data_IF_692492323315
#
_entry.id   IF_692492323315
#
_cell.length_a   1.000
_cell.length_b   1.000
_cell.length_c   1.000
_cell.angle_alpha   90.00
_cell.angle_beta   90.00
_cell.angle_gamma   90.00
#
_symmetry.space_group_name_H-M   'P 1'
#
loop_
_entity.id
_entity.type
_entity.pdbx_description
1 polymer ?
#
# COMPACT_ATOMS: atom_id res chain seq x y z
N UNK A 1 6.16 -14.61 -4.89
CA UNK A 1 5.80 -14.67 -6.17
C UNK A 1 5.12 -13.25 -5.94
N UNK A 2 5.08 -12.29 -7.00
CA UNK A 2 4.46 -11.23 -7.29
C UNK A 2 3.14 -11.53 -7.60
N UNK A 3 2.18 -10.72 -7.00
CA UNK A 3 0.51 -10.62 -7.42
C UNK A 3 0.35 -9.09 -7.74
N UNK A 4 -0.04 -8.90 -8.77
CA UNK A 4 -1.36 -8.06 -9.66
C UNK A 4 -2.24 -7.95 -9.47
N UNK A 5 -2.85 -6.58 -9.18
CA UNK A 5 -4.36 -6.32 -8.55
C UNK A 5 -4.32 -4.93 -9.21
N UNK A 6 -5.55 -4.89 -9.75
CA UNK A 6 -6.21 -3.33 -10.60
C UNK A 6 -7.02 -3.31 -9.94
N UNK A 7 -7.25 -1.63 -9.57
CA UNK A 7 -8.12 -0.99 -9.04
C UNK A 7 -8.33 -0.06 -9.38
N UNK A 8 -9.37 0.51 -9.47
CA UNK A 8 -9.99 1.45 -10.19
C UNK A 8 -8.76 2.24 -11.72
N UNK A 9 -8.25 1.56 -12.39
CA UNK A 9 -7.24 1.73 -13.85
C UNK A 9 -5.29 1.65 -12.88
N UNK A 10 -5.58 1.65 -11.77
CA UNK A 10 -3.89 1.72 -11.24
C UNK A 10 -3.61 0.35 -11.17
N UNK A 11 -2.42 -0.39 -11.08
CA UNK A 11 -1.83 -1.90 -11.08
C UNK A 11 -1.21 -1.22 -9.67
N UNK A 12 -1.39 -2.38 -8.77
CA UNK A 12 -0.95 -2.50 -7.53
C UNK A 12 -0.10 -3.65 -7.83
N UNK A 13 0.80 -4.06 -7.26
CA UNK A 13 1.66 -5.04 -7.23
C UNK A 13 2.57 -4.94 -5.54
N UNK A 14 2.14 -6.83 -5.42
CA UNK A 14 2.87 -7.30 -3.99
C UNK A 14 3.49 -8.27 -4.21
N UNK A 15 4.57 -8.65 -3.07
CA UNK A 15 4.64 -9.92 -2.86
C UNK A 15 3.44 -10.43 -1.84
N UNK A 16 3.17 -12.16 -2.27
CA UNK A 16 1.87 -12.84 -1.69
C UNK A 16 2.33 -13.30 -0.46
N UNK A 17 3.33 -13.95 -0.04
CA UNK A 17 3.69 -14.25 1.24
C UNK A 17 3.34 -12.78 2.40
N UNK A 18 4.26 -12.10 2.01
CA UNK A 18 3.87 -10.46 2.47
C UNK A 18 2.62 -10.31 2.71
N UNK A 19 1.81 -10.78 1.55
CA UNK A 19 -0.01 -10.17 1.43
C UNK A 19 -0.83 -10.79 2.51
N UNK A 20 0.14 -12.37 2.70
CA UNK A 20 -0.90 -14.03 3.38
C UNK A 20 -0.27 -13.03 5.27
N UNK A 21 0.96 -12.84 5.44
CA UNK A 21 1.61 -12.15 6.93
C UNK A 21 0.65 -11.14 7.34
N UNK A 22 0.46 -9.85 6.19
CA UNK A 22 0.23 -8.69 6.47
C UNK A 22 -0.58 -8.50 7.65
N UNK A 23 -2.17 -8.89 7.56
CA UNK A 23 -2.92 -9.14 7.85
C UNK A 23 -2.79 -9.24 9.77
N UNK A 24 -1.98 -10.64 9.87
CA UNK A 24 -1.83 -11.51 11.50
C UNK A 24 -0.74 -10.34 11.77
N UNK A 25 -0.02 -9.44 11.17
CA UNK A 25 0.98 -8.33 12.16
C UNK A 25 0.32 -7.07 12.27
N UNK A 26 -0.65 -6.43 11.19
CA UNK A 26 -1.12 -5.23 11.22
C UNK A 26 -2.55 -5.56 11.50
N UNK A 27 -3.34 -5.33 12.57
CA UNK A 27 -4.79 -5.51 12.27
C UNK A 27 -5.69 -6.06 11.73
N UNK A 28 -5.50 -7.09 10.86
CA UNK A 28 -6.19 -7.66 9.73
C UNK A 28 -6.15 -7.03 8.53
N UNK A 29 -5.40 -5.68 8.27
CA UNK A 29 -5.49 -5.35 7.29
C UNK A 29 -4.54 -5.51 5.94
N UNK A 30 -5.34 -5.73 4.79
CA UNK A 30 -5.34 -6.46 3.45
C UNK A 30 -4.19 -5.61 2.74
N UNK A 31 -3.81 -5.88 1.76
CA UNK A 31 -3.04 -5.00 0.80
C UNK A 31 -4.16 -4.61 -0.04
N UNK A 32 -5.16 -5.33 -0.41
CA UNK A 32 -6.48 -5.08 -1.35
C UNK A 32 -7.03 -4.45 -1.06
N UNK A 33 -7.24 -3.85 0.53
CA UNK A 33 -7.82 -2.54 1.80
C UNK A 33 -6.81 -1.71 1.40
N UNK A 34 -5.53 -1.92 1.56
CA UNK A 34 -4.59 -0.46 1.77
C UNK A 34 -4.68 0.07 0.24
N UNK A 35 -4.89 -0.53 -0.85
CA UNK A 35 -4.98 -0.03 -1.93
C UNK A 35 -5.99 1.03 -2.56
N UNK A 36 -7.08 0.72 -1.33
CA UNK A 36 -8.04 1.97 -1.77
C UNK A 36 -7.89 3.12 -0.83
N UNK A 37 -6.43 3.49 -0.07
CA UNK A 37 -5.96 4.11 0.30
C UNK A 37 -5.46 5.73 -0.63
N UNK A 38 -5.10 4.73 -1.45
CA UNK A 38 -4.69 5.95 -2.60
C UNK A 38 -5.74 6.44 -3.58
N UNK A 39 -6.85 6.22 -3.22
CA UNK A 39 -7.52 6.67 -3.74
C UNK A 39 -8.94 7.54 -2.61
N UNK A 40 -8.10 8.15 -1.26
CA UNK A 40 -8.58 9.08 -0.26
C UNK A 40 -8.55 10.46 -1.33
N UNK A 41 -9.23 11.36 -1.32
CA UNK A 41 -9.13 12.74 -1.60
C UNK A 41 -8.19 13.61 -0.98
N UNK A 42 -8.12 13.01 0.38
CA UNK A 42 -7.25 13.77 1.69
C UNK A 42 -5.90 13.33 1.78
N UNK A 43 -5.73 12.22 1.27
CA UNK A 43 -4.22 11.75 1.24
C UNK A 43 -3.23 12.61 1.34
N UNK A 44 -2.16 12.04 2.01
CA UNK A 44 -1.16 12.18 2.29
C UNK A 44 0.25 11.75 2.08
N UNK A 45 0.88 12.10 0.99
CA UNK A 45 2.10 11.20 0.82
C UNK A 45 3.51 12.10 2.09
N UNK A 46 3.95 11.00 2.49
CA UNK A 46 4.89 11.28 3.20
C UNK A 46 6.67 10.57 3.35
N UNK A 47 7.57 11.11 3.06
CA UNK A 47 8.94 10.31 3.41
C UNK A 47 9.02 9.05 3.97
N UNK A 48 9.59 8.01 3.64
CA UNK A 48 9.36 6.65 4.48
C UNK A 48 10.91 5.79 4.33
N UNK A 49 11.68 6.93 3.94
CA UNK A 49 12.87 5.81 3.62
C UNK A 49 13.49 5.40 4.66
N UNK A 50 13.99 4.43 4.47
CA UNK A 50 14.80 3.71 5.61
C UNK A 50 16.09 2.87 5.21
N UNK A 51 17.11 3.06 6.19
CA UNK A 51 18.05 2.28 5.69
C UNK A 51 19.46 2.66 4.27
N UNK A 52 19.21 3.83 3.91
CA UNK A 52 19.17 4.46 2.58
C UNK A 52 18.52 3.61 1.09
N UNK A 53 17.08 3.22 1.71
CA UNK A 53 16.28 2.58 0.29
C UNK A 53 14.97 3.39 0.50
N UNK A 54 15.09 4.29 -0.82
CA UNK A 54 13.80 5.15 -0.75
C UNK A 54 12.53 4.85 -1.06
N UNK A 55 11.93 5.27 -0.53
CA UNK A 55 10.36 4.36 0.27
C UNK A 55 9.67 5.69 0.58
N UNK A 56 8.55 5.27 -0.28
CA UNK A 56 7.15 6.54 0.14
C UNK A 56 6.19 6.06 1.06
N UNK A 57 5.51 7.06 2.09
CA UNK A 57 4.04 6.26 2.65
C UNK A 57 2.87 7.27 2.30
N UNK A 58 1.98 6.19 2.22
CA UNK A 58 0.85 7.00 1.57
C UNK A 58 -0.03 7.11 2.93
N UNK A 59 -0.66 8.06 3.90
CA UNK A 59 -1.41 8.48 5.07
C UNK A 59 -2.80 8.94 4.22
N UNK A 60 -4.19 7.86 4.70
CA UNK A 60 -5.51 8.17 4.01
C UNK A 60 -6.34 7.44 4.96
N UNK A 61 -7.76 7.61 4.18
CA UNK A 61 -8.84 6.71 4.72
C UNK A 61 -8.69 5.77 3.88
N UNK A 62 -9.22 4.33 4.14
CA UNK A 62 -10.13 3.10 3.21
C UNK A 62 -11.42 3.12 3.11
N UNK A 63 -12.11 2.75 2.52
CA UNK A 63 -13.62 2.69 1.83
C UNK A 63 -14.49 2.52 3.22
N UNK A 64 -13.90 2.07 4.44
CA UNK A 64 -14.46 1.53 6.10
C UNK A 64 -14.16 2.82 6.64
N UNK A 65 -13.76 4.11 6.42
CA UNK A 65 -12.94 4.95 7.14
C UNK A 65 -12.27 4.63 8.49
N UNK A 66 -11.22 3.74 7.52
CA UNK A 66 -9.97 3.23 9.01
C UNK A 66 -8.81 4.01 7.99
N UNK A 67 -7.97 4.99 9.05
CA UNK A 67 -6.48 5.61 9.20
C UNK A 67 -5.88 4.59 8.69
N UNK A 68 -5.25 4.55 7.27
CA UNK A 68 -4.38 3.83 7.48
C UNK A 68 -2.98 4.84 7.07
N UNK A 69 -1.86 3.54 7.61
CA UNK A 69 -0.44 4.18 6.90
C UNK A 69 0.23 3.23 5.90
N UNK A 70 0.16 3.01 4.33
CA UNK A 70 0.61 2.19 3.65
C UNK A 70 2.38 3.13 3.05
N UNK A 71 3.02 2.20 3.21
CA UNK A 71 4.34 1.88 2.41
C UNK A 71 4.37 1.47 1.24
N UNK A 72 5.16 2.21 0.45
CA UNK A 72 5.01 1.74 -1.01
C UNK A 72 6.32 2.30 -1.77
N UNK A 73 6.33 1.75 -3.19
CA UNK A 73 7.52 2.29 -3.82
C UNK A 73 6.85 2.26 -5.46
N UNK A 74 6.52 3.53 -6.27
CA UNK A 74 6.26 3.53 -7.49
C UNK A 74 7.59 2.95 -8.40
N UNK A 75 6.98 2.63 -9.43
CA UNK A 75 7.35 1.46 -10.17
C UNK A 75 7.12 2.47 -11.55
N UNK A 76 7.86 2.22 -12.90
CA UNK A 76 7.57 2.65 -14.19
C UNK A 76 6.12 1.62 -14.72
N UNK A 77 5.59 2.77 -15.35
CA UNK A 77 4.01 2.32 -15.73
C UNK A 77 3.26 2.82 -14.85
N UNK A 78 2.96 3.53 -13.94
CA UNK A 78 1.94 3.52 -13.22
C UNK A 78 1.84 2.36 -11.97
N UNK A 79 2.71 1.55 -12.10
CA UNK A 79 2.44 0.28 -10.98
C UNK A 79 3.27 0.95 -9.78
N UNK A 80 1.98 0.72 -8.40
CA UNK A 80 2.30 1.31 -7.12
C UNK A 80 3.11 -0.39 -6.50
N UNK A 81 4.36 -0.48 -5.92
CA UNK A 81 4.42 -1.44 -5.01
C UNK A 81 3.61 -1.36 -4.06
N UNK A 82 2.85 -1.77 -3.41
CA UNK A 82 3.02 -2.17 -1.80
C UNK A 82 3.92 -2.88 -0.63
N UNK A 83 4.74 -2.50 0.52
CA UNK A 83 5.54 -3.07 0.86
C UNK A 83 4.73 -3.62 2.07
N UNK A 84 4.36 -2.42 2.88
CA UNK A 84 3.66 -2.53 4.19
C UNK A 84 2.16 -1.93 4.11
N UNK A 85 1.26 -2.40 5.23
CA UNK A 85 0.17 -1.41 5.77
C UNK A 85 0.02 -1.80 6.95
N UNK A 86 -0.23 -0.84 8.06
CA UNK A 86 -0.71 -0.99 9.10
C UNK A 86 -1.97 -0.05 9.84
#
# INVERSE_FOLDING_TARGET
>A
MDVYFVLNGITFVWNDEKARINPINHDGVTFQQAAEVFFDPLLVVVDASRNDEARDAVIGLDRRWNLLYVVFVERENDIIRIILSS
#
